data_IF_044816656335
#
_entry.id   IF_044816656335
#
_cell.length_a   1.000
_cell.length_b   1.000
_cell.length_c   1.000
_cell.angle_alpha   90.00
_cell.angle_beta   90.00
_cell.angle_gamma   90.00
#
_symmetry.space_group_name_H-M   'P 1'
#
loop_
_entity.id
_entity.type
_entity.pdbx_description
1 polymer ?
#
# COMPACT_ATOMS: atom_id res chain seq x y z
N UNK A 1 -6.78 -10.32 -17.36
CA UNK A 1 -5.17 -10.12 -17.12
C UNK A 1 -4.44 -9.03 -18.17
N UNK A 2 -4.10 -7.84 -17.24
CA UNK A 2 -2.94 -7.08 -17.99
C UNK A 2 -2.35 -7.48 -19.57
N UNK A 3 -2.03 -8.47 -19.77
CA UNK A 3 -1.22 -8.74 -20.86
C UNK A 3 -1.73 -8.34 -22.16
N UNK A 4 -3.46 -8.53 -22.36
CA UNK A 4 -4.09 -8.55 -23.85
C UNK A 4 -4.52 -7.14 -23.72
N UNK A 5 -4.19 -5.82 -22.96
CA UNK A 5 -5.15 -4.52 -22.96
C UNK A 5 -3.96 -3.79 -23.61
N UNK A 6 -4.56 -2.76 -24.73
CA UNK A 6 -4.36 -2.03 -25.66
C UNK A 6 -3.33 -1.28 -24.54
N UNK A 7 -1.96 -1.24 -24.50
CA UNK A 7 -1.39 -0.40 -23.71
C UNK A 7 -0.89 0.60 -23.74
N UNK A 8 -2.07 1.77 -24.11
CA UNK A 8 -1.73 3.22 -24.46
C UNK A 8 -0.81 4.17 -23.55
N UNK A 9 -0.47 5.07 -23.41
CA UNK A 9 0.21 5.78 -22.25
C UNK A 9 -0.50 5.99 -20.91
N UNK A 10 -1.79 6.27 -21.44
CA UNK A 10 -3.06 6.47 -20.34
C UNK A 10 -3.12 5.34 -19.48
N UNK A 11 -3.42 3.94 -20.01
CA UNK A 11 -3.12 2.85 -19.38
C UNK A 11 -2.27 2.64 -18.88
N UNK A 12 -1.19 2.41 -19.14
CA UNK A 12 0.66 2.13 -18.29
C UNK A 12 0.30 3.36 -17.29
N UNK A 13 0.10 4.77 -17.47
CA UNK A 13 0.32 5.34 -16.24
C UNK A 13 -1.03 5.25 -14.80
N UNK A 14 -2.04 4.94 -15.04
CA UNK A 14 -3.15 4.04 -14.36
C UNK A 14 -2.87 3.00 -13.23
N UNK A 15 -2.11 2.12 -14.55
CA UNK A 15 -1.73 0.69 -13.83
C UNK A 15 -0.35 0.99 -13.08
N UNK A 16 0.64 1.74 -13.20
CA UNK A 16 1.56 2.61 -12.47
C UNK A 16 1.28 3.17 -11.00
N UNK A 17 0.12 4.40 -11.41
CA UNK A 17 -0.28 4.43 -10.22
C UNK A 17 -1.23 3.73 -9.03
N UNK A 18 -1.72 2.47 -9.85
CA UNK A 18 -2.88 1.63 -8.86
C UNK A 18 -1.24 0.55 -8.02
N UNK A 19 -0.45 0.19 -9.06
CA UNK A 19 0.67 -0.42 -8.24
C UNK A 19 1.56 -0.03 -7.07
N UNK A 20 1.30 1.39 -7.42
CA UNK A 20 2.42 2.58 -6.31
C UNK A 20 1.67 2.85 -4.99
N UNK A 21 0.36 3.36 -4.97
CA UNK A 21 0.05 3.72 -4.30
C UNK A 21 -1.40 2.76 -3.67
N UNK A 22 -1.55 1.81 -4.17
CA UNK A 22 -2.60 0.29 -3.70
C UNK A 22 -1.65 -0.42 -2.79
N UNK A 23 -2.63 -1.09 -2.17
CA UNK A 23 -2.10 -2.32 -0.97
C UNK A 23 -2.82 -3.36 -1.50
N UNK A 24 -2.73 -4.83 -0.92
CA UNK A 24 -3.72 -6.08 -1.18
C UNK A 24 -3.96 -6.22 -0.08
N UNK A 25 -5.10 -6.65 0.23
CA UNK A 25 -6.20 -6.87 1.19
C UNK A 25 -6.82 -8.27 1.26
N UNK A 26 -6.23 -8.97 2.14
CA UNK A 26 -6.66 -10.59 2.41
C UNK A 26 -7.92 -10.79 2.47
N UNK A 27 -8.42 -9.89 3.36
CA UNK A 27 -10.13 -10.19 3.88
C UNK A 27 -11.27 -10.18 2.69
N UNK A 28 -10.68 -8.75 2.24
CA UNK A 28 -11.46 -8.51 0.78
C UNK A 28 -10.96 -8.94 -0.51
N UNK A 29 -9.81 -9.82 -0.33
CA UNK A 29 -9.26 -10.53 -1.60
C UNK A 29 -9.50 -9.03 -3.22
N UNK A 30 -8.84 -8.17 -2.81
CA UNK A 30 -8.63 -7.38 -3.56
C UNK A 30 -7.69 -5.75 -3.37
N UNK A 31 -7.27 -5.53 -3.94
CA UNK A 31 -6.68 -4.28 -4.45
C UNK A 31 -7.06 -2.97 -4.40
N UNK A 32 -6.76 -2.47 -2.96
CA UNK A 32 -7.75 -1.22 -2.27
C UNK A 32 -6.58 -0.29 -2.52
N UNK A 33 -7.31 0.71 -3.16
CA UNK A 33 -6.76 2.01 -3.90
C UNK A 33 -7.20 3.18 -2.81
N UNK A 34 -6.41 3.69 -2.17
CA UNK A 34 -6.57 4.69 -0.97
C UNK A 34 -6.80 5.78 -1.79
N UNK A 35 -8.02 6.75 -1.52
CA UNK A 35 -8.27 7.84 -2.19
C UNK A 35 -8.02 9.43 -1.44
N UNK A 36 -7.91 8.92 -0.01
CA UNK A 36 -7.36 10.01 0.35
C UNK A 36 -5.97 9.86 0.62
N UNK A 37 -5.09 10.11 1.78
CA UNK A 37 -3.79 10.87 2.13
C UNK A 37 -2.82 9.67 2.56
N UNK A 38 -3.82 8.56 2.71
CA UNK A 38 -3.28 7.88 3.27
C UNK A 38 -2.13 6.83 2.97
N UNK A 39 -2.27 7.20 1.09
CA UNK A 39 -1.40 6.66 0.13
C UNK A 39 0.10 7.29 0.50
N UNK A 40 0.21 8.12 1.33
CA UNK A 40 1.71 8.80 1.57
C UNK A 40 1.96 8.54 3.09
N UNK A 41 1.63 7.21 3.39
CA UNK A 41 2.26 6.73 4.73
C UNK A 41 3.01 6.09 4.26
N UNK A 42 3.93 6.49 4.72
CA UNK A 42 5.81 5.65 4.70
C UNK A 42 5.90 4.41 5.64
N UNK A 43 6.90 3.73 5.08
CA UNK A 43 7.46 2.96 6.19
C UNK A 43 8.50 2.77 7.56
N UNK A 44 7.90 2.15 8.64
CA UNK A 44 9.13 2.44 9.23
C UNK A 44 9.00 1.15 10.28
N UNK A 45 10.36 0.60 10.33
CA UNK A 45 10.01 -0.61 11.10
C UNK A 45 9.61 -0.80 12.92
N UNK A 46 9.84 0.59 12.90
CA UNK A 46 9.01 1.47 14.09
C UNK A 46 7.92 2.00 14.10
N UNK A 47 7.18 1.52 13.65
CA UNK A 47 6.18 2.29 13.29
C UNK A 47 5.23 3.10 14.29
N UNK A 48 4.38 4.60 13.74
CA UNK A 48 3.63 5.12 14.91
C UNK A 48 2.25 5.04 14.85
N UNK A 49 1.84 4.74 13.71
CA UNK A 49 0.45 4.09 12.91
C UNK A 49 0.13 2.34 12.37
N UNK A 50 -0.47 2.22 12.34
CA UNK A 50 -1.33 0.85 11.86
C UNK A 50 -2.44 0.24 11.99
N UNK A 51 -2.85 -1.07 11.65
CA UNK A 51 -3.91 -1.59 11.14
C UNK A 51 -4.41 -2.80 13.16
N UNK A 52 -5.56 -2.53 13.30
CA UNK A 52 -6.10 -3.41 13.77
C UNK A 52 -6.33 -4.81 13.35
N UNK A 53 -6.59 -6.09 13.88
CA UNK A 53 -6.62 -7.19 13.17
C UNK A 53 -8.29 -7.05 12.24
N UNK A 54 -9.05 -6.67 13.07
CA UNK A 54 -10.34 -6.02 12.77
C UNK A 54 -10.91 -5.36 11.83
N UNK A 55 -9.82 -4.64 11.61
CA UNK A 55 -10.62 -3.50 10.41
C UNK A 55 -9.23 -2.94 9.49
N UNK A 56 -9.07 -3.84 8.28
CA UNK A 56 -7.80 -3.72 7.64
C UNK A 56 -8.13 -2.39 6.51
N UNK A 57 -9.25 -1.79 6.57
CA UNK A 57 -9.26 0.00 6.34
C UNK A 57 -9.32 0.95 7.08
N UNK A 58 -8.44 0.66 8.19
CA UNK A 58 -8.35 2.21 8.84
C UNK A 58 -7.15 2.04 9.47
N UNK A 59 -6.04 3.17 10.08
CA UNK A 59 -5.20 2.97 10.66
C UNK A 59 -5.57 4.12 11.73
N UNK A 60 -4.48 3.18 12.72
CA UNK A 60 -4.72 3.83 14.27
C UNK A 60 -3.40 4.02 15.01
N UNK A 61 -3.41 5.18 15.85
CA UNK A 61 -2.26 4.93 16.43
C UNK A 61 -1.62 4.32 17.33
N UNK A 62 -0.57 4.26 17.39
CA UNK A 62 0.42 2.73 17.98
C UNK A 62 0.94 3.70 19.86
N UNK A 63 0.56 4.87 19.66
CA UNK A 63 1.35 5.62 20.59
C UNK A 63 0.83 7.00 20.56
N UNK A 64 0.90 8.18 21.41
CA UNK A 64 1.03 9.32 21.29
C UNK A 64 1.85 9.87 19.77
N UNK A 65 1.02 10.68 19.08
CA UNK A 65 2.15 11.43 17.89
C UNK A 65 2.08 12.67 17.93
N UNK A 66 3.47 13.69 18.31
CA UNK A 66 3.79 15.17 18.58
C UNK A 66 3.37 15.25 17.14
N UNK A 67 3.02 17.07 17.33
CA UNK A 67 3.21 17.80 16.28
C UNK A 67 4.33 17.80 15.10
N UNK A 68 4.31 17.64 14.45
CA UNK A 68 5.03 17.30 12.68
C UNK A 68 6.09 15.90 12.89
N UNK A 69 5.57 15.02 13.64
CA UNK A 69 6.43 13.85 13.81
C UNK A 69 6.01 13.30 11.99
N UNK A 70 6.13 12.34 11.44
CA UNK A 70 5.73 11.68 10.58
C UNK A 70 5.23 10.44 10.77
N UNK A 71 4.09 10.26 10.31
CA UNK A 71 3.15 9.17 10.28
C UNK A 71 3.96 7.65 9.21
N UNK A 72 4.10 6.75 10.31
CA UNK A 72 4.19 5.45 9.62
C UNK A 72 3.84 4.28 10.02
N UNK A 73 4.01 3.29 9.03
CA UNK A 73 3.86 2.14 9.08
C UNK A 73 4.44 0.89 8.92
N UNK A 74 4.27 -0.01 8.88
CA UNK A 74 5.37 -1.62 8.91
C UNK A 74 4.72 -1.59 7.60
N UNK A 75 5.12 -2.30 6.56
CA UNK A 75 4.69 -2.24 5.13
C UNK A 75 4.87 -4.33 5.17
N UNK A 76 5.85 -4.55 6.20
CA UNK A 76 6.22 -5.61 5.93
C UNK A 76 4.55 -6.55 6.63
N UNK A 77 3.93 -6.29 6.93
CA UNK A 77 2.47 -6.89 7.33
C UNK A 77 1.22 -6.71 6.30
N UNK A 78 2.07 -5.93 5.36
CA UNK A 78 1.03 -6.39 3.89
C UNK A 78 1.34 -7.48 3.10
N UNK A 79 0.07 -8.43 2.70
CA UNK A 79 0.54 -9.45 1.92
C UNK A 79 0.43 -9.26 0.69
N UNK A 80 1.78 -9.81 0.04
CA UNK A 80 1.62 -9.62 -1.58
C UNK A 80 0.74 -10.81 -1.70
N UNK A 81 0.10 -10.85 -3.08
CA UNK A 81 -0.99 -11.69 -3.81
C UNK A 81 -0.30 -12.23 -4.66
N UNK A 82 -0.06 -13.82 -5.45
CA UNK A 82 1.00 -13.88 -6.07
C UNK A 82 0.93 -13.62 -7.58
N UNK A 83 -0.75 -13.10 -7.48
CA UNK A 83 -0.60 -12.50 -9.25
C UNK A 83 0.30 -11.16 -9.76
N UNK A 84 0.31 -10.06 -8.25
CA UNK A 84 0.91 -8.99 -8.30
C UNK A 84 2.64 -8.62 -7.90
N UNK A 85 3.01 -10.23 -7.91
CA UNK A 85 4.54 -10.48 -7.65
C UNK A 85 5.60 -10.15 -8.84
N UNK A 86 4.37 -10.51 -10.06
CA UNK A 86 5.00 -10.30 -11.32
C UNK A 86 4.92 -9.09 -11.69
N UNK A 87 4.48 -8.32 -11.69
CA UNK A 87 4.35 -6.20 -11.44
C UNK A 87 5.32 -6.11 -10.64
N UNK A 88 5.01 -5.87 -8.90
CA UNK A 88 5.57 -5.16 -8.44
C UNK A 88 7.15 -6.10 -7.93
N UNK A 89 7.98 -6.24 -8.91
CA UNK A 89 8.99 -6.80 -8.71
C UNK A 89 9.66 -6.47 -7.30
N UNK A 90 9.85 -5.40 -7.02
CA UNK A 90 10.41 -4.40 -5.88
C UNK A 90 9.38 -3.86 -4.96
N UNK A 91 9.07 -4.69 -4.12
CA UNK A 91 8.30 -4.45 -3.04
C UNK A 91 9.60 -4.05 -1.86
N UNK A 92 10.73 -3.20 -2.23
CA UNK A 92 11.19 -3.35 -1.02
C UNK A 92 10.80 -2.03 -0.12
N UNK A 93 10.00 -3.25 0.57
CA UNK A 93 9.38 -2.30 1.90
C UNK A 93 10.48 -0.99 2.90
N UNK A 94 11.50 -0.98 2.41
CA UNK A 94 12.55 0.04 2.80
C UNK A 94 12.95 0.94 2.16
N UNK A 95 12.64 0.89 0.55
CA UNK A 95 13.01 1.77 -0.26
C UNK A 95 11.82 2.73 -0.65
N UNK A 96 11.53 3.70 0.57
CA UNK A 96 11.14 5.29 0.36
C UNK A 96 12.75 5.62 1.39
#
# INVERSE_FOLDING_TARGET
MLEGSPKTPLINNFIDTLLTYAYYDEILDALVFCLDDSKYVNHSLNPNSGTIEENSLSAIARRDIRPGEEITEDYSTYVLCDWLKKYKRFFDPSCW
#
